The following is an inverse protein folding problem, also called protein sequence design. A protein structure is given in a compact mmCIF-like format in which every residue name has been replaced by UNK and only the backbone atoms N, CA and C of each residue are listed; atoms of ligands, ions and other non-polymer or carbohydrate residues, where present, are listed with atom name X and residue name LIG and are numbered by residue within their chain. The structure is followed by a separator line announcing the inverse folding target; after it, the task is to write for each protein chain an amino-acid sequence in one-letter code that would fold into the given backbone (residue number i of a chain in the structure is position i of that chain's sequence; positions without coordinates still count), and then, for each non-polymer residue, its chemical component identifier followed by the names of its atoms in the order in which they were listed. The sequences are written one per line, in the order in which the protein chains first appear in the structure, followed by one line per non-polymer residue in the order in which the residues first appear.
data_IF_935435851363
#
_entry.id   IF_935435851363
#
_cell.length_a   1.000
_cell.length_b   1.000
_cell.length_c   1.000
_cell.angle_alpha   90.00
_cell.angle_beta   90.00
_cell.angle_gamma   90.00
#
_symmetry.space_group_name_H-M   'P 1'
#
loop_
_entity.id
_entity.type
_entity.pdbx_description
1 polymer ?
#
# COMPACT_ATOMS: atom_id res chain seq x y z
N UNK A 1 -46.32 -22.16 40.43
CA UNK A 1 -44.99 -22.25 41.45
C UNK A 1 -43.97 -21.50 40.44
N UNK A 2 -43.37 -20.30 41.08
CA UNK A 2 -41.86 -19.70 40.20
C UNK A 2 -40.78 -20.29 40.31
N UNK A 3 -39.98 -20.70 39.28
CA UNK A 3 -38.45 -20.84 39.63
C UNK A 3 -38.04 -19.75 38.54
N UNK A 4 -37.29 -18.51 38.73
CA UNK A 4 -36.35 -17.90 38.32
C UNK A 4 -34.62 -18.51 38.36
N UNK A 5 -34.58 -18.27 37.14
CA UNK A 5 -32.85 -18.96 36.84
C UNK A 5 -32.40 -18.31 35.84
N UNK A 6 -31.51 -17.13 36.12
CA UNK A 6 -30.99 -16.18 34.86
C UNK A 6 -30.18 -16.88 34.16
N UNK A 7 -29.70 -17.03 33.13
CA UNK A 7 -29.13 -16.52 31.70
C UNK A 7 -28.09 -17.50 31.76
N UNK A 8 -27.87 -17.86 30.18
CA UNK A 8 -26.35 -18.62 29.88
C UNK A 8 -26.68 -18.19 28.03
N UNK A 9 -27.29 -16.99 27.44
CA UNK A 9 -27.17 -16.44 26.19
C UNK A 9 -25.61 -15.80 26.62
N UNK A 10 -24.81 -16.46 26.36
CA UNK A 10 -23.15 -16.22 25.99
C UNK A 10 -23.02 -15.29 24.59
N UNK A 11 -24.01 -15.28 24.49
CA UNK A 11 -23.58 -13.82 22.95
C UNK A 11 -22.17 -13.53 23.71
N UNK A 12 -21.25 -13.88 22.93
CA UNK A 12 -20.03 -13.19 22.75
C UNK A 12 -20.23 -11.67 21.85
N UNK A 13 -20.41 -11.30 22.71
CA UNK A 13 -19.97 -9.35 22.30
C UNK A 13 -18.82 -9.44 22.63
N UNK A 14 -17.87 -9.36 21.69
CA UNK A 14 -16.75 -8.95 21.57
C UNK A 14 -17.29 -7.78 21.42
N UNK A 15 -16.39 -7.14 22.61
CA UNK A 15 -16.74 -5.37 22.92
C UNK A 15 -15.02 -5.52 21.58
N UNK A 16 -15.98 -5.30 20.46
CA UNK A 16 -14.76 -4.44 19.17
C UNK A 16 -13.92 -2.86 19.57
N UNK A 17 -13.98 -3.13 20.66
CA UNK A 17 -13.54 -1.54 20.80
C UNK A 17 -12.24 -1.55 21.57
N UNK A 18 -11.72 -2.70 21.90
CA UNK A 18 -10.50 -2.63 22.57
C UNK A 18 -8.85 -2.44 21.74
N UNK A 19 -8.61 -2.37 20.79
CA UNK A 19 -7.60 -2.74 19.84
C UNK A 19 -7.25 -2.41 18.25
N UNK A 20 -8.49 -1.38 17.29
CA UNK A 20 -7.65 -1.63 16.20
C UNK A 20 -7.65 0.31 16.04
N UNK A 21 -6.73 0.44 16.69
CA UNK A 21 -6.14 2.01 16.38
C UNK A 21 -5.39 2.22 15.01
N UNK A 22 -6.73 2.71 14.26
CA UNK A 22 -6.06 2.90 12.89
C UNK A 22 -5.53 3.98 13.69
N UNK A 23 -3.78 3.94 12.70
CA UNK A 23 -3.15 4.75 12.46
C UNK A 23 -2.16 5.11 10.76
N UNK A 24 -1.70 6.13 10.71
CA UNK A 24 -1.16 6.23 9.96
C UNK A 24 0.42 6.63 9.69
N UNK A 25 1.38 5.67 9.11
CA UNK A 25 2.73 6.41 8.56
C UNK A 25 3.22 6.87 7.52
N UNK A 26 3.65 8.06 7.36
CA UNK A 26 3.99 8.56 6.03
C UNK A 26 5.51 8.46 5.69
N UNK A 27 5.67 7.99 4.38
CA UNK A 27 6.87 7.60 4.18
C UNK A 27 7.46 7.77 2.72
N UNK A 28 8.58 8.58 3.17
CA UNK A 28 9.22 9.55 1.67
C UNK A 28 10.51 8.33 1.08
N UNK A 29 10.00 8.05 -0.81
CA UNK A 29 11.01 7.32 -1.32
C UNK A 29 11.48 8.34 -2.34
N UNK A 30 13.16 8.11 -2.63
CA UNK A 30 13.02 8.85 -3.97
C UNK A 30 13.42 7.59 -4.87
N UNK A 31 12.64 7.65 -5.74
CA UNK A 31 12.49 6.43 -7.26
C UNK A 31 12.60 7.33 -8.28
N UNK A 32 13.50 6.53 -8.98
CA UNK A 32 13.47 7.21 -10.34
C UNK A 32 14.10 9.04 -10.83
N UNK A 33 14.61 9.47 -9.72
CA UNK A 33 15.24 10.89 -9.56
C UNK A 33 13.82 11.55 -9.26
N UNK A 34 12.66 11.14 -8.42
CA UNK A 34 11.16 11.33 -8.38
C UNK A 34 11.06 11.09 -6.50
N UNK A 35 10.42 12.38 -5.70
CA UNK A 35 9.86 11.95 -4.78
C UNK A 35 8.80 11.59 -4.79
N UNK A 36 8.12 10.77 -4.09
CA UNK A 36 7.27 9.83 -3.89
C UNK A 36 6.74 9.73 -2.21
N UNK A 37 5.93 10.31 -1.58
CA UNK A 37 5.22 10.31 -0.58
C UNK A 37 4.25 9.16 -0.74
N UNK A 38 4.63 8.11 0.37
CA UNK A 38 3.51 7.04 0.60
C UNK A 38 3.05 6.75 2.08
N UNK A 39 1.43 6.95 1.75
CA UNK A 39 0.53 7.05 3.32
C UNK A 39 0.25 5.49 3.58
N UNK A 40 0.92 4.85 4.57
CA UNK A 40 0.70 3.69 5.03
C UNK A 40 -0.25 3.79 5.85
N UNK A 41 -1.83 3.31 5.87
CA UNK A 41 -2.87 3.35 6.81
C UNK A 41 -2.83 1.83 7.02
N UNK A 42 -2.42 1.92 8.81
CA UNK A 42 -2.43 0.49 9.58
C UNK A 42 -3.82 0.61 9.91
N UNK A 43 -4.53 -0.37 9.86
CA UNK A 43 -6.01 -0.81 10.38
C UNK A 43 -6.37 -2.04 9.98
N UNK A 44 -7.21 -2.82 11.44
CA UNK A 44 -7.57 -4.14 10.98
C UNK A 44 -8.17 -4.56 9.63
N UNK A 45 -8.76 -3.82 8.63
CA UNK A 45 -9.18 -3.68 7.71
C UNK A 45 -8.00 -4.08 6.27
N UNK A 46 -6.46 -3.37 6.34
CA UNK A 46 -5.96 -3.53 5.38
C UNK A 46 -5.09 -4.23 5.65
N UNK A 47 -4.35 -5.07 6.69
CA UNK A 47 -3.51 -6.17 7.35
C UNK A 47 -2.46 -5.78 6.48
N UNK A 48 -1.53 -6.56 5.45
CA UNK A 48 -0.65 -6.65 4.62
C UNK A 48 -0.62 -6.00 3.16
N UNK A 49 -2.03 -5.05 3.04
CA UNK A 49 -1.30 -4.05 2.06
C UNK A 49 -1.70 -2.84 2.61
N UNK A 50 -1.37 -2.51 3.87
CA UNK A 50 -0.60 -1.34 4.63
C UNK A 50 0.58 -0.73 3.93
N UNK A 51 1.87 -1.48 4.54
CA UNK A 51 3.07 -1.32 4.19
C UNK A 51 3.56 -1.40 2.88
N UNK A 52 4.84 -0.53 2.69
CA UNK A 52 5.60 -0.65 1.62
C UNK A 52 6.69 -2.42 1.66
N UNK A 53 6.16 -2.92 0.98
CA UNK A 53 7.09 -4.36 1.15
C UNK A 53 8.49 -4.01 0.44
N UNK A 54 9.24 -4.42 1.26
CA UNK A 54 10.55 -4.51 0.18
C UNK A 54 10.77 -5.00 -0.93
N UNK A 55 10.16 -5.88 -1.57
CA UNK A 55 9.84 -6.30 -2.81
C UNK A 55 9.26 -5.36 -4.09
N UNK A 56 8.59 -4.69 -3.44
CA UNK A 56 7.54 -3.17 -4.35
C UNK A 56 8.90 -2.38 -4.68
N UNK A 57 9.95 -1.47 -3.78
CA UNK A 57 11.14 -1.24 -3.67
C UNK A 57 12.19 -1.65 -4.86
N UNK A 58 12.46 -3.14 -4.26
CA UNK A 58 13.43 -3.93 -5.58
C UNK A 58 12.38 -3.56 -6.89
N UNK A 59 11.70 -3.62 -7.38
CA UNK A 59 11.04 -3.34 -8.29
C UNK A 59 11.45 -2.16 -8.98
N UNK A 60 10.98 -1.01 -8.13
CA UNK A 60 10.88 0.14 -8.25
C UNK A 60 12.49 0.22 -8.64
N UNK A 61 13.99 -0.12 -7.98
CA UNK A 61 15.28 0.19 -8.33
C UNK A 61 14.98 -0.46 -9.79
N UNK A 62 14.34 -1.80 -9.78
CA UNK A 62 15.12 -1.95 -11.45
C UNK A 62 14.58 -1.77 -12.48
N UNK A 63 13.75 -0.98 -12.20
CA UNK A 63 12.83 -0.09 -13.69
C UNK A 63 13.72 0.89 -13.48
N UNK A 64 14.51 1.97 -12.41
CA UNK A 64 15.66 2.66 -12.72
C UNK A 64 16.89 2.19 -13.47
N UNK A 65 17.11 1.04 -12.95
CA UNK A 65 18.43 0.14 -13.56
C UNK A 65 18.37 -0.22 -14.74
N UNK A 66 17.40 -0.86 -15.09
CA UNK A 66 16.75 -1.23 -16.59
C UNK A 66 16.43 -0.55 -17.38
N UNK A 67 16.43 0.56 -17.13
CA UNK A 67 16.38 1.65 -17.76
C UNK A 67 14.42 1.26 -18.88
N UNK A 68 13.77 0.86 -18.27
CA UNK A 68 12.37 -0.01 -18.29
C UNK A 68 11.45 1.01 -19.37
N UNK A 69 11.33 0.75 -20.38
CA UNK A 69 10.66 1.68 -21.27
C UNK A 69 8.95 1.06 -21.17
N UNK A 70 8.55 1.88 -20.38
CA UNK A 70 6.71 1.88 -19.87
C UNK A 70 5.73 3.01 -20.74
N UNK A 71 6.36 3.92 -21.27
CA UNK A 71 6.09 4.80 -22.31
C UNK A 71 5.01 4.16 -23.65
N UNK A 72 4.13 5.08 -23.18
CA UNK A 72 2.17 3.91 -24.61
C UNK A 72 2.34 2.78 -24.01
N UNK A 73 2.75 2.13 -22.79
CA UNK A 73 2.28 0.83 -22.77
C UNK A 73 0.96 0.59 -21.60
N UNK A 74 -0.36 -0.21 -21.63
CA UNK A 74 -0.85 -0.61 -20.65
C UNK A 74 -0.48 -1.24 -19.46
N UNK A 75 -0.42 -1.07 -18.48
CA UNK A 75 0.07 -1.62 -17.42
C UNK A 75 -1.07 -2.36 -16.32
N UNK A 76 -0.99 -3.04 -15.98
CA UNK A 76 -1.59 -3.89 -14.56
C UNK A 76 -0.63 -4.50 -13.58
N UNK A 77 -1.11 -3.72 -12.30
CA UNK A 77 -0.29 -4.08 -10.77
C UNK A 77 -0.99 -4.77 -10.34
N UNK A 78 -0.90 -6.18 -10.12
CA UNK A 78 -1.49 -6.61 -9.52
C UNK A 78 -1.29 -6.99 -7.92
N UNK A 79 -2.21 -6.72 -6.59
CA UNK A 79 -1.69 -6.51 -5.34
C UNK A 79 -0.84 -5.48 -4.79
N UNK A 80 -1.45 -4.15 -5.47
CA UNK A 80 -0.56 -3.42 -5.69
C UNK A 80 -0.25 -2.37 -4.19
N UNK A 81 -1.29 -2.93 -2.80
CA UNK A 81 -0.62 -2.52 -1.78
C UNK A 81 -1.35 -1.20 -1.44
N UNK A 82 0.07 -0.54 -1.17
CA UNK A 82 0.18 1.33 -1.40
C UNK A 82 0.14 1.54 -2.65
N UNK A 83 0.62 1.02 -3.98
CA UNK A 83 0.42 1.10 -5.26
C UNK A 83 1.92 2.01 -5.72
N UNK A 84 2.98 1.64 -4.98
CA UNK A 84 3.99 2.63 -5.50
C UNK A 84 4.87 1.76 -6.55
N UNK A 85 4.45 0.96 -6.90
CA UNK A 85 4.98 0.83 -8.64
C UNK A 85 4.38 1.25 -9.91
N UNK A 86 2.64 1.11 -9.37
CA UNK A 86 1.94 1.55 -10.01
C UNK A 86 2.11 2.93 -10.43
N UNK A 87 2.48 3.79 -9.28
CA UNK A 87 2.42 5.23 -9.19
C UNK A 87 3.44 5.56 -9.48
N UNK A 88 4.72 4.77 -10.04
CA UNK A 88 6.15 5.30 -10.27
C UNK A 88 6.08 4.86 -11.51
N UNK A 89 5.42 3.27 -12.09
CA UNK A 89 5.22 3.21 -13.30
C UNK A 89 3.76 4.15 -14.56
N UNK A 90 2.92 4.68 -13.90
CA UNK A 90 2.48 6.27 -14.06
C UNK A 90 3.33 7.29 -14.70
N UNK A 91 3.96 7.67 -13.45
CA UNK A 91 4.83 8.80 -13.76
C UNK A 91 5.81 8.67 -15.00
N UNK A 92 6.63 7.07 -14.61
CA UNK A 92 7.48 7.15 -16.03
C UNK A 92 6.96 6.75 -17.44
N UNK A 93 5.69 6.53 -17.63
CA UNK A 93 4.89 5.99 -18.59
C UNK A 93 4.58 7.81 -19.13
N UNK A 94 4.70 8.57 -18.35
CA UNK A 94 3.95 9.82 -18.88
C UNK A 94 5.39 10.89 -19.05
N UNK A 95 6.10 10.30 -18.49
CA UNK A 95 7.95 11.49 -18.53
C UNK A 95 8.30 11.29 -20.29
N UNK A 96 8.45 12.22 -21.14
CA UNK A 96 9.01 12.30 -22.30
C UNK A 96 10.29 12.66 -21.62
N UNK A 97 11.29 11.77 -21.50
CA UNK A 97 12.82 12.09 -21.44
C UNK A 97 13.13 13.40 -22.19
N UNK A 98 13.59 14.20 -20.78
CA UNK A 98 14.86 15.03 -21.26
C UNK A 98 16.10 14.23 -22.22
N UNK A 99 16.26 15.00 -23.18
CA UNK A 99 17.43 14.37 -24.05
C UNK A 99 18.58 13.97 -23.21
N UNK A 100 18.94 13.52 -23.16
CA UNK A 100 20.15 12.99 -22.44
C UNK A 100 21.08 13.90 -23.13
N UNK A 101 22.15 15.25 -22.50
CA UNK A 101 22.60 15.81 -22.82
C UNK A 101 24.03 15.05 -23.58
N UNK A 102 24.30 15.01 -24.85
CA UNK A 102 25.47 14.27 -25.69
C UNK A 102 25.95 15.40 -26.04
#
# INVERSE_FOLDING_TARGET
MEVNGIQDELIFTVDDGLFAETFSDDSVYNLCGQELKISQVFSANLGVAAPVWDAALNLCRYFEESLLNVEGKRIIELGSGTGIVGILAARLGRLVRPCSAQ
#
